data_IF_056078908831
#
_entry.id   IF_056078908831
#
_cell.length_a   1.000
_cell.length_b   1.000
_cell.length_c   1.000
_cell.angle_alpha   90.00
_cell.angle_beta   90.00
_cell.angle_gamma   90.00
#
_symmetry.space_group_name_H-M   'P 1'
#
loop_
_entity.id
_entity.type
_entity.pdbx_description
1 polymer ?
#
# COMPACT_ATOMS: atom_id res chain seq x y z
N UNK A 1 -34.14 18.54 7.02
CA UNK A 1 -33.24 19.81 7.60
C UNK A 1 -33.25 20.68 7.06
N UNK A 2 -33.36 22.12 7.13
CA UNK A 2 -32.52 23.18 6.36
C UNK A 2 -32.46 24.23 7.19
N UNK A 3 -31.35 25.19 7.59
CA UNK A 3 -30.71 26.31 7.79
C UNK A 3 -29.82 26.71 7.57
N UNK A 4 -29.96 28.22 7.33
CA UNK A 4 -28.61 29.18 6.53
C UNK A 4 -27.39 29.41 7.92
N UNK A 5 -27.37 28.91 9.39
CA UNK A 5 -26.51 28.53 9.74
C UNK A 5 -25.98 27.56 10.63
N UNK A 6 -25.47 26.99 11.75
CA UNK A 6 -24.99 25.69 11.95
C UNK A 6 -26.15 24.62 12.38
N UNK A 7 -26.24 23.66 11.06
CA UNK A 7 -26.73 22.75 11.12
C UNK A 7 -25.74 21.49 11.80
N UNK A 8 -26.38 20.76 12.97
CA UNK A 8 -25.69 19.59 13.66
C UNK A 8 -26.89 18.46 14.19
N UNK A 9 -26.07 17.46 13.58
CA UNK A 9 -26.21 15.99 13.92
C UNK A 9 -25.61 15.33 14.71
N UNK A 10 -26.09 15.14 16.17
CA UNK A 10 -25.00 14.61 17.01
C UNK A 10 -25.91 13.03 17.74
N UNK A 11 -25.75 11.98 17.72
CA UNK A 11 -26.06 10.59 18.31
C UNK A 11 -25.01 9.85 19.49
N UNK A 12 -25.48 9.79 20.44
CA UNK A 12 -24.28 9.58 21.31
C UNK A 12 -23.95 8.37 21.45
N UNK A 13 -24.90 7.65 20.90
CA UNK A 13 -24.73 5.66 20.95
C UNK A 13 -25.01 5.91 19.24
N UNK A 14 -24.16 6.01 18.39
CA UNK A 14 -23.54 5.97 16.38
C UNK A 14 -25.17 6.83 15.66
N UNK A 15 -25.07 6.44 14.63
CA UNK A 15 -25.58 7.24 13.82
C UNK A 15 -25.75 6.56 12.52
N UNK A 16 -26.81 6.38 12.01
CA UNK A 16 -27.04 5.40 10.41
C UNK A 16 -27.42 7.14 9.78
N UNK A 17 -26.95 7.08 8.68
CA UNK A 17 -27.19 7.73 7.67
C UNK A 17 -27.53 6.85 6.20
N UNK A 18 -28.77 6.94 5.61
CA UNK A 18 -29.02 5.63 4.80
C UNK A 18 -29.82 6.34 4.02
N UNK A 19 -29.89 5.83 2.57
CA UNK A 19 -31.27 6.09 1.61
C UNK A 19 -31.81 5.15 1.46
N UNK A 20 -31.63 3.90 1.76
CA UNK A 20 -32.12 2.54 2.28
C UNK A 20 -34.04 2.92 2.50
N UNK A 21 -35.07 2.53 2.54
CA UNK A 21 -35.84 2.73 2.46
C UNK A 21 -36.80 1.58 3.22
N UNK A 22 -37.29 2.22 4.54
CA UNK A 22 -38.18 1.41 5.41
C UNK A 22 -39.75 1.37 4.97
N UNK A 23 -40.41 1.25 3.79
CA UNK A 23 -41.87 1.37 3.65
C UNK A 23 -42.84 1.04 3.96
N UNK A 24 -43.77 1.78 4.99
CA UNK A 24 -44.49 1.55 5.74
C UNK A 24 -43.53 0.97 7.34
N UNK A 25 -42.80 1.63 7.56
CA UNK A 25 -41.46 1.27 8.39
C UNK A 25 -41.80 -0.14 9.36
N UNK A 26 -42.30 -0.98 8.10
CA UNK A 26 -41.67 -2.43 8.33
C UNK A 26 -40.66 -3.08 8.72
N UNK A 27 -39.69 -2.40 9.37
CA UNK A 27 -38.30 -3.00 10.38
C UNK A 27 -38.08 -1.36 11.26
N UNK A 28 -37.35 -2.00 12.24
CA UNK A 28 -36.97 -0.91 12.92
C UNK A 28 -36.11 0.32 12.67
N UNK A 29 -35.63 1.40 12.83
CA UNK A 29 -35.12 2.54 12.67
C UNK A 29 -33.26 2.29 12.39
N UNK A 30 -32.90 1.54 13.04
CA UNK A 30 -32.02 0.46 12.90
C UNK A 30 -31.30 -0.48 12.33
N UNK A 31 -32.42 -0.91 11.68
CA UNK A 31 -32.24 -1.94 10.61
C UNK A 31 -31.47 -1.62 9.63
N UNK A 32 -30.13 -2.73 9.12
CA UNK A 32 -28.82 -2.30 8.18
C UNK A 32 -29.21 -3.50 8.21
N UNK A 33 -29.27 -4.49 7.67
CA UNK A 33 -28.60 -5.87 7.11
C UNK A 33 -28.19 -6.36 5.67
N UNK A 34 -28.83 -5.23 5.15
CA UNK A 34 -27.87 -4.62 3.58
C UNK A 34 -26.66 -4.25 4.00
N UNK A 35 -26.43 -3.68 4.85
CA UNK A 35 -24.94 -2.52 4.86
C UNK A 35 -24.48 -3.80 5.95
N UNK A 36 -24.64 -4.07 6.88
CA UNK A 36 -24.07 -5.04 7.59
C UNK A 36 -23.64 -6.25 6.67
N UNK A 37 -24.41 -6.84 5.73
CA UNK A 37 -23.92 -7.73 4.64
C UNK A 37 -22.72 -7.72 3.91
N UNK A 38 -22.62 -6.34 3.18
CA UNK A 38 -21.84 -5.50 2.52
C UNK A 38 -20.43 -5.39 2.88
N UNK A 39 -20.74 -5.28 4.64
CA UNK A 39 -19.17 -4.62 5.20
C UNK A 39 -18.61 -6.28 6.03
N UNK A 40 -19.37 -6.89 6.01
CA UNK A 40 -19.16 -8.34 5.94
C UNK A 40 -18.62 -9.06 4.75
N UNK A 41 -18.80 -8.87 3.77
CA UNK A 41 -18.27 -9.00 2.45
C UNK A 41 -16.92 -8.30 1.99
N UNK A 42 -16.77 -6.84 2.51
CA UNK A 42 -15.90 -6.40 2.04
C UNK A 42 -14.95 -6.76 3.62
N UNK A 43 -14.75 -6.91 4.44
CA UNK A 43 -14.15 -7.83 5.97
C UNK A 43 -13.34 -9.13 4.97
N UNK A 44 -14.23 -9.91 4.55
CA UNK A 44 -14.20 -11.35 3.93
C UNK A 44 -12.72 -10.95 2.52
N UNK A 45 -13.18 -10.26 2.03
CA UNK A 45 -12.29 -9.78 1.01
C UNK A 45 -10.90 -9.37 1.26
N UNK A 46 -10.99 -8.25 2.16
CA UNK A 46 -9.61 -8.03 2.96
C UNK A 46 -8.83 -9.11 3.45
N UNK A 47 -9.58 -10.44 4.02
CA UNK A 47 -9.22 -11.03 4.78
C UNK A 47 -8.22 -12.18 3.76
N UNK A 48 -9.05 -12.55 2.76
CA UNK A 48 -8.32 -13.26 1.71
C UNK A 48 -6.95 -12.81 0.70
N UNK A 49 -7.21 -11.67 0.78
CA UNK A 49 -6.43 -10.68 -0.29
C UNK A 49 -4.75 -10.81 0.94
N UNK A 50 -5.27 -10.49 2.19
CA UNK A 50 -3.83 -10.03 2.89
C UNK A 50 -3.09 -11.74 3.31
N UNK A 51 -3.96 -12.84 3.35
CA UNK A 51 -3.35 -14.18 3.52
C UNK A 51 -3.18 -14.53 2.47
N UNK A 52 -3.12 -14.31 0.92
CA UNK A 52 -2.44 -14.38 -0.23
C UNK A 52 -1.19 -13.61 -0.05
N UNK A 53 -0.97 -12.50 0.35
CA UNK A 53 0.03 -11.54 0.09
C UNK A 53 1.11 -11.98 1.34
N UNK A 54 0.50 -12.85 2.50
CA UNK A 54 1.58 -13.32 3.42
C UNK A 54 2.08 -14.92 3.07
N UNK A 55 1.21 -15.57 2.42
CA UNK A 55 1.35 -16.99 2.08
C UNK A 55 2.90 -16.52 0.91
N UNK A 56 2.33 -15.54 -0.14
CA UNK A 56 3.49 -14.53 -0.67
C UNK A 56 5.03 -13.85 -0.61
N UNK A 57 4.71 -13.60 0.88
CA UNK A 57 5.57 -12.85 2.00
C UNK A 57 6.05 -11.39 1.49
N UNK A 58 4.92 -11.07 0.56
CA UNK A 58 4.27 -9.61 0.43
C UNK A 58 4.49 -8.93 1.90
N UNK A 59 3.62 -9.71 2.71
CA UNK A 59 3.40 -9.10 3.61
C UNK A 59 3.70 -10.32 5.25
N UNK A 60 3.87 -9.54 6.35
CA UNK A 60 4.45 -10.53 7.34
C UNK A 60 3.31 -10.47 8.03
N UNK A 61 2.94 -12.26 8.90
CA UNK A 61 2.17 -12.35 9.27
C UNK A 61 2.34 -11.63 10.75
N UNK A 62 1.43 -11.56 11.72
CA UNK A 62 1.25 -11.10 12.85
C UNK A 62 1.67 -9.58 12.89
N UNK A 63 2.02 -8.55 12.08
CA UNK A 63 2.25 -7.37 11.53
C UNK A 63 1.41 -6.87 11.73
N UNK A 64 1.44 -6.15 10.05
CA UNK A 64 0.80 -5.14 9.45
C UNK A 64 -0.74 -5.20 8.96
N UNK A 65 -1.28 -5.75 8.17
CA UNK A 65 -2.11 -6.36 7.69
C UNK A 65 -3.50 -6.87 8.97
N UNK A 66 -2.59 -8.03 9.53
CA UNK A 66 -3.17 -8.57 10.47
C UNK A 66 -4.19 -7.47 11.79
N UNK A 67 -3.56 -6.45 11.96
CA UNK A 67 -4.05 -5.06 12.51
C UNK A 67 -5.08 -4.75 12.23
N UNK A 68 -5.14 -4.15 11.09
CA UNK A 68 -6.00 -3.69 9.84
C UNK A 68 -7.25 -5.01 10.17
N UNK A 69 -7.25 -6.16 9.98
CA UNK A 69 -8.01 -7.10 10.02
C UNK A 69 -9.09 -7.18 11.07
N UNK A 70 -7.93 -7.30 12.71
CA UNK A 70 -8.61 -7.23 13.50
C UNK A 70 -9.50 -6.16 13.81
N UNK A 71 -9.06 -4.59 13.46
CA UNK A 71 -9.66 -3.56 13.61
C UNK A 71 -11.37 -3.63 12.82
N UNK A 72 -11.18 -3.97 11.47
CA UNK A 72 -12.17 -3.92 10.62
C UNK A 72 -13.31 -5.03 11.33
N UNK A 73 -12.61 -6.34 11.65
CA UNK A 73 -13.88 -7.43 12.25
C UNK A 73 -14.02 -6.51 13.54
N UNK A 74 -13.79 -5.98 14.46
CA UNK A 74 -13.94 -5.22 15.36
C UNK A 74 -15.28 -4.49 14.98
N UNK A 75 -14.89 -3.59 14.21
CA UNK A 75 -15.70 -2.28 13.73
C UNK A 75 -17.09 -2.90 13.18
N UNK A 76 -16.72 -4.47 12.01
CA UNK A 76 -18.03 -4.93 11.98
C UNK A 76 -19.37 -5.95 12.99
N UNK A 77 -18.15 -6.26 13.47
CA UNK A 77 -19.10 -6.95 14.87
C UNK A 77 -19.61 -5.72 16.06
N UNK A 78 -19.39 -4.65 16.37
CA UNK A 78 -19.71 -4.02 16.98
C UNK A 78 -20.61 -3.19 16.12
N UNK A 79 -20.97 -3.08 14.67
CA UNK A 79 -21.79 -2.42 14.11
C UNK A 79 -23.20 -3.16 13.62
N UNK A 80 -22.83 -4.64 13.84
CA UNK A 80 -23.89 -5.65 13.65
C UNK A 80 -24.58 -5.24 15.22
N UNK A 81 -23.25 -5.97 15.76
CA UNK A 81 -23.86 -5.57 17.37
C UNK A 81 -24.26 -7.43 17.69
N UNK A 82 -24.98 -7.48 18.99
CA UNK A 82 -25.54 -8.48 19.32
C UNK A 82 -26.67 -9.15 19.86
N UNK A 83 -26.88 -9.96 18.84
CA UNK A 83 -28.09 -10.72 18.90
C UNK A 83 -29.06 -10.59 20.07
N UNK A 84 -28.51 -11.05 21.64
CA UNK A 84 -28.90 -11.15 22.94
C UNK A 84 -29.75 -9.94 23.89
N UNK A 85 -28.71 -8.89 23.00
CA UNK A 85 -29.57 -7.82 23.01
C UNK A 85 -31.04 -7.42 23.09
N UNK A 86 -31.72 -8.17 21.66
CA UNK A 86 -33.32 -8.21 21.46
C UNK A 86 -33.83 -8.41 22.25
N UNK A 87 -33.52 -9.76 23.29
CA UNK A 87 -34.31 -9.93 24.34
C UNK A 87 -34.73 -9.07 25.07
N UNK A 88 -34.18 -8.03 25.32
CA UNK A 88 -34.19 -6.67 26.34
C UNK A 88 -35.09 -5.77 25.50
N UNK A 89 -35.51 -5.74 24.50
CA UNK A 89 -36.30 -4.86 23.23
C UNK A 89 -35.83 -4.10 22.71
N UNK A 90 -34.38 -3.80 22.72
CA UNK A 90 -33.43 -3.21 22.19
C UNK A 90 -32.92 -3.76 20.48
N UNK A 91 -32.48 -2.88 19.99
CA UNK A 91 -32.07 -3.62 18.21
C UNK A 91 -30.74 -3.33 18.46
N UNK A 92 -30.17 -4.90 17.92
CA UNK A 92 -28.79 -5.14 17.98
C UNK A 92 -27.95 -4.35 17.69
N UNK A 93 -27.92 -3.38 16.88
CA UNK A 93 -27.16 -2.80 15.42
C UNK A 93 -26.63 -1.81 16.20
N UNK A 94 -25.48 -0.92 16.13
CA UNK A 94 -24.75 -0.13 16.55
C UNK A 94 -24.30 -0.49 17.85
N UNK A 95 -23.29 -0.92 18.91
CA UNK A 95 -22.95 -1.32 19.96
C UNK A 95 -22.10 -0.18 20.44
N UNK A 96 -21.08 0.07 19.80
CA UNK A 96 -20.33 1.24 19.62
C UNK A 96 -21.11 2.79 18.70
N UNK A 97 -20.12 4.09 19.17
CA UNK A 97 -21.01 5.03 18.10
C UNK A 97 -20.37 5.07 17.10
N UNK A 98 -20.88 4.16 16.10
CA UNK A 98 -20.20 4.11 14.96
C UNK A 98 -21.06 5.16 13.83
N UNK A 99 -20.31 5.67 13.00
CA UNK A 99 -21.30 6.50 11.99
C UNK A 99 -20.97 5.98 10.63
N UNK A 100 -22.07 5.46 10.52
CA UNK A 100 -22.38 4.27 9.34
C UNK A 100 -23.31 5.11 8.24
N UNK A 101 -22.33 5.26 6.71
CA UNK A 101 -23.03 5.95 5.54
C UNK A 101 -23.41 5.11 4.87
N UNK A 102 -24.51 5.05 4.00
CA UNK A 102 -25.10 3.83 3.69
C UNK A 102 -26.20 3.92 1.97
N UNK A 103 -25.78 3.67 1.40
CA UNK A 103 -26.93 3.89 -0.02
C UNK A 103 -27.10 2.61 -1.42
N UNK A 104 -27.93 2.07 -1.23
CA UNK A 104 -27.42 1.23 -2.98
C UNK A 104 -27.68 1.25 -3.86
N UNK A 105 -27.33 3.41 -4.23
CA UNK A 105 -27.06 3.26 -5.70
C UNK A 105 -26.06 4.12 -5.51
N UNK A 106 -25.01 4.52 -4.67
CA UNK A 106 -23.75 5.31 -4.08
C UNK A 106 -23.55 6.53 -3.11
N UNK A 107 -22.11 6.92 -2.71
CA UNK A 107 -21.71 7.96 -2.08
C UNK A 107 -21.12 8.98 -2.86
N UNK A 108 -20.92 9.88 -2.84
CA UNK A 108 -20.73 10.57 -3.72
C UNK A 108 -19.96 11.89 -2.56
N UNK A 109 -18.33 12.43 -2.63
CA UNK A 109 -18.52 13.08 -1.77
C UNK A 109 -17.54 14.43 -3.15
N UNK A 110 -18.05 16.03 -2.71
CA UNK A 110 -17.50 16.90 -4.07
C UNK A 110 -17.36 17.81 -3.05
N UNK A 111 -16.37 18.47 -3.35
CA UNK A 111 -16.17 20.41 -3.57
C UNK A 111 -15.23 20.47 -4.23
N UNK A 112 -15.23 22.05 -4.39
CA UNK A 112 -14.50 22.95 -5.11
C UNK A 112 -12.91 22.83 -4.74
N UNK A 113 -12.87 22.09 -3.23
CA UNK A 113 -12.17 22.65 -2.12
C UNK A 113 -11.03 21.49 -2.40
N UNK A 114 -10.93 21.45 -0.93
CA UNK A 114 -10.01 20.16 -0.42
C UNK A 114 -11.05 19.14 0.41
N UNK A 115 -10.76 17.67 0.19
CA UNK A 115 -11.44 16.73 0.84
C UNK A 115 -10.02 16.33 2.16
N UNK A 116 -10.03 16.28 3.08
CA UNK A 116 -9.16 15.53 4.05
C UNK A 116 -10.00 14.59 4.78
N UNK A 117 -9.03 13.50 4.80
CA UNK A 117 -9.82 12.09 5.38
C UNK A 117 -8.68 11.94 6.66
N UNK A 118 -8.86 11.50 7.71
CA UNK A 118 -7.54 11.43 8.96
C UNK A 118 -8.37 10.54 9.70
N UNK A 119 -7.56 9.40 9.97
CA UNK A 119 -7.38 8.47 10.85
C UNK A 119 -6.64 8.40 11.94
N UNK A 120 -7.05 8.15 13.59
CA UNK A 120 -5.81 8.01 14.43
C UNK A 120 -5.38 6.23 14.19
N UNK A 121 -6.04 5.57 13.45
CA UNK A 121 -5.67 3.88 13.30
C UNK A 121 -5.31 3.68 12.09
N UNK A 122 -6.33 2.89 11.55
CA UNK A 122 -6.51 2.21 9.89
C UNK A 122 -7.22 2.96 9.55
N UNK A 123 -6.91 2.99 8.00
CA UNK A 123 -7.64 3.60 7.07
C UNK A 123 -7.61 2.79 6.00
N UNK A 124 -8.74 1.52 5.79
CA UNK A 124 -8.70 0.57 4.91
C UNK A 124 -10.26 0.99 3.75
N UNK A 125 -9.17 0.94 2.32
CA UNK A 125 -10.13 0.88 1.35
C UNK A 125 -10.33 -0.34 0.20
N UNK A 126 -11.70 -0.49 0.53
CA UNK A 126 -12.40 -2.11 -0.38
C UNK A 126 -13.30 -2.01 -1.30
N UNK A 127 -13.27 -2.34 -2.56
CA UNK A 127 -14.04 -2.64 -3.76
C UNK A 127 -14.06 -3.56 -4.14
N UNK A 128 -15.15 -4.37 -4.67
CA UNK A 128 -15.34 -5.88 -5.09
C UNK A 128 -14.83 -5.63 -7.26
N UNK A 129 -14.76 -4.29 -7.02
CA UNK A 129 -14.68 -3.74 -8.68
C UNK A 129 -12.77 -3.38 -8.75
N UNK A 130 -12.91 -2.62 -9.44
CA UNK A 130 -11.62 -1.68 -9.61
C UNK A 130 -11.66 -0.81 -8.04
N UNK A 131 -10.55 -0.20 -7.84
CA UNK A 131 -10.13 0.48 -6.81
C UNK A 131 -9.17 1.94 -8.06
N UNK A 132 -9.98 2.74 -8.37
CA UNK A 132 -9.30 3.65 -9.67
C UNK A 132 -8.73 5.25 -8.85
N UNK A 133 -7.12 5.36 -8.64
CA UNK A 133 -6.71 6.62 -8.35
C UNK A 133 -6.46 7.17 -9.49
N UNK A 134 -6.57 8.82 -10.26
CA UNK A 134 -6.52 9.42 -11.24
C UNK A 134 -6.25 10.91 -10.15
N UNK A 135 -5.25 11.68 -10.51
CA UNK A 135 -4.50 12.56 -9.78
C UNK A 135 -4.18 13.52 -11.35
N UNK A 136 -4.68 14.69 -11.50
CA UNK A 136 -4.17 15.42 -12.59
C UNK A 136 -2.87 15.73 -12.54
N UNK A 137 -1.87 16.24 -11.37
CA UNK A 137 -0.46 16.47 -11.27
C UNK A 137 0.32 15.14 -10.65
N UNK A 138 0.87 15.12 -9.06
CA UNK A 138 1.35 14.05 -8.74
C UNK A 138 0.52 13.13 -7.41
N UNK A 139 0.67 11.71 -7.99
CA UNK A 139 -0.02 11.27 -6.49
C UNK A 139 1.74 11.41 -5.89
N UNK A 140 0.98 11.53 -4.44
CA UNK A 140 2.48 11.62 -3.68
C UNK A 140 2.02 10.18 -2.33
N UNK A 141 2.63 9.56 -2.46
CA UNK A 141 2.78 8.50 -1.31
C UNK A 141 3.67 8.45 -0.54
N UNK A 142 4.11 8.69 1.05
CA UNK A 142 5.24 8.23 1.95
C UNK A 142 5.16 7.64 2.97
N UNK A 143 5.40 6.69 3.52
CA UNK A 143 5.24 5.96 4.41
C UNK A 143 6.15 5.93 5.58
N UNK A 144 6.50 5.73 6.73
CA UNK A 144 7.38 5.43 7.59
C UNK A 144 7.89 4.30 7.64
N UNK A 145 7.68 3.13 7.60
CA UNK A 145 7.93 1.69 7.93
C UNK A 145 8.15 0.85 6.67
N UNK A 146 7.19 1.78 5.36
CA UNK A 146 7.57 1.43 3.74
C UNK A 146 5.88 0.70 3.60
N UNK A 147 6.18 0.50 1.89
CA UNK A 147 4.86 0.53 0.99
C UNK A 147 5.14 -1.71 0.40
N UNK A 148 3.99 -2.02 0.76
CA UNK A 148 4.47 -3.31 0.51
C UNK A 148 2.71 -3.33 -0.78
N UNK A 149 3.13 -3.64 -1.99
CA UNK A 149 2.24 -3.63 -3.25
C UNK A 149 2.50 -5.61 -3.68
N UNK A 150 1.06 -6.26 -3.84
CA UNK A 150 0.98 -7.26 -4.23
C UNK A 150 -0.26 -7.83 -5.00
N UNK A 151 -0.07 -8.74 -6.18
CA UNK A 151 -0.97 -9.06 -6.97
C UNK A 151 -1.36 -10.27 -6.93
N UNK A 152 -1.79 -11.33 -7.01
CA UNK A 152 -2.53 -12.85 -7.13
C UNK A 152 -2.03 -13.23 -8.52
N UNK A 153 -2.97 -11.91 -9.33
CA UNK A 153 -2.90 -12.39 -11.02
C UNK A 153 -2.61 -11.07 -11.59
N UNK A 154 -2.15 -11.43 -12.77
CA UNK A 154 -2.49 -10.43 -13.74
C UNK A 154 -0.84 -9.28 -13.87
N UNK A 155 -0.21 -9.61 -12.21
CA UNK A 155 0.84 -8.54 -12.00
C UNK A 155 1.17 -7.41 -11.48
N UNK A 156 2.12 -6.63 -11.93
CA UNK A 156 2.58 -5.39 -11.51
C UNK A 156 3.23 -4.25 -13.07
N UNK A 157 2.29 -3.35 -12.93
CA UNK A 157 2.87 -2.44 -14.23
C UNK A 157 3.37 -1.16 -14.03
N UNK A 158 4.80 -0.70 -14.38
CA UNK A 158 5.39 0.66 -14.06
C UNK A 158 5.50 0.82 -14.99
N UNK A 159 5.37 2.22 -15.54
CA UNK A 159 5.48 3.14 -16.46
C UNK A 159 5.89 4.43 -16.63
N UNK A 160 6.32 5.20 -17.26
CA UNK A 160 6.68 6.58 -17.76
C UNK A 160 6.57 6.63 -19.07
N UNK A 161 6.15 7.52 -19.49
CA UNK A 161 5.79 7.75 -20.81
C UNK A 161 6.58 8.56 -21.65
N UNK A 162 7.45 9.80 -20.67
CA UNK A 162 8.68 10.94 -20.94
C UNK A 162 9.38 11.06 -20.36
N UNK A 163 9.35 10.83 -18.72
CA UNK A 163 10.34 10.97 -17.97
C UNK A 163 10.89 9.53 -17.48
N UNK A 164 11.96 9.19 -16.67
CA UNK A 164 12.58 8.26 -16.24
C UNK A 164 11.98 7.85 -15.17
N UNK A 165 12.00 6.58 -14.69
CA UNK A 165 11.67 5.73 -13.60
C UNK A 165 13.00 5.22 -12.74
N UNK A 166 12.95 5.85 -11.75
CA UNK A 166 13.98 5.40 -10.98
C UNK A 166 13.86 4.74 -9.26
N UNK A 167 14.47 3.83 -9.11
CA UNK A 167 15.09 2.74 -8.25
C UNK A 167 15.99 2.79 -7.42
N UNK A 168 15.93 3.44 -5.71
CA UNK A 168 17.00 3.19 -5.10
C UNK A 168 16.53 3.08 -3.90
N UNK A 169 17.83 2.41 -3.45
CA UNK A 169 17.79 1.97 -1.92
C UNK A 169 19.27 2.75 -1.38
N UNK A 170 18.96 3.44 -0.33
CA UNK A 170 20.03 4.10 -0.03
C UNK A 170 21.04 3.43 0.97
N UNK A 171 20.97 2.76 1.93
CA UNK A 171 21.23 1.88 2.60
C UNK A 171 21.30 0.43 2.96
N UNK A 172 20.49 -0.21 2.15
CA UNK A 172 20.30 -1.43 1.82
C UNK A 172 20.06 -1.82 0.05
N UNK A 173 19.73 -3.01 -0.25
CA UNK A 173 20.00 -3.66 -1.52
C UNK A 173 18.62 -3.58 -2.55
N UNK A 174 18.67 -3.61 -3.58
CA UNK A 174 17.52 -3.83 -4.53
C UNK A 174 17.63 -5.37 -4.91
N UNK A 175 16.64 -6.04 -4.61
CA UNK A 175 16.55 -6.96 -5.09
C UNK A 175 15.44 -7.41 -6.05
N UNK A 176 15.71 -8.01 -7.40
CA UNK A 176 15.31 -8.31 -8.58
C UNK A 176 15.36 -9.50 -8.57
N UNK A 177 13.76 -10.70 -8.32
CA UNK A 177 13.76 -11.97 -9.00
C UNK A 177 12.53 -12.41 -9.85
N UNK A 178 12.91 -13.17 -10.58
CA UNK A 178 11.91 -14.25 -11.09
C UNK A 178 11.92 -15.31 -11.27
N UNK A 179 10.85 -15.83 -11.74
CA UNK A 179 11.01 -17.78 -11.65
C UNK A 179 11.37 -17.89 -13.39
N UNK A 180 11.23 -16.89 -13.88
CA UNK A 180 11.62 -16.94 -15.78
C UNK A 180 12.44 -16.38 -15.76
N UNK A 181 12.59 -15.76 -16.99
CA UNK A 181 13.67 -14.75 -17.80
C UNK A 181 13.45 -13.09 -16.59
N UNK A 182 14.63 -12.49 -16.79
CA UNK A 182 14.43 -11.14 -16.08
C UNK A 182 15.34 -10.19 -17.36
N UNK A 183 14.45 -9.29 -17.87
CA UNK A 183 15.02 -9.21 -19.29
C UNK A 183 14.71 -7.71 -19.52
N UNK A 184 16.32 -6.82 -19.16
CA UNK A 184 17.38 -5.59 -19.08
C UNK A 184 17.35 -5.23 -20.51
N UNK A 185 16.55 -4.20 -21.18
CA UNK A 185 16.93 -3.83 -22.44
C UNK A 185 16.84 -2.42 -22.91
N UNK A 186 18.04 -1.60 -23.06
CA UNK A 186 17.83 -0.50 -23.80
C UNK A 186 17.48 -0.55 -25.32
N UNK A 187 17.01 0.15 -25.64
CA UNK A 187 16.51 0.30 -27.21
C UNK A 187 17.45 1.31 -27.93
N UNK A 188 17.95 2.51 -27.53
CA UNK A 188 18.52 3.15 -28.33
C UNK A 188 19.59 4.00 -27.38
N UNK A 189 19.85 3.80 -26.60
CA UNK A 189 20.84 4.43 -25.31
C UNK A 189 21.75 3.11 -24.96
N UNK A 190 22.49 2.98 -23.68
CA UNK A 190 23.26 2.32 -23.32
C UNK A 190 22.87 1.50 -21.74
N UNK A 191 23.15 0.58 -21.68
CA UNK A 191 23.23 -0.53 -20.22
C UNK A 191 24.59 -0.20 -19.31
N UNK A 192 24.54 0.91 -18.43
CA UNK A 192 25.43 0.89 -17.34
C UNK A 192 25.43 -0.18 -15.97
N UNK A 193 26.08 -0.79 -15.87
CA UNK A 193 26.40 -1.46 -14.44
C UNK A 193 27.87 -1.04 -14.02
N UNK A 194 27.28 -0.67 -12.98
CA UNK A 194 28.34 -0.33 -12.21
C UNK A 194 28.21 -0.63 -10.79
N UNK A 195 29.83 -1.25 -10.29
CA UNK A 195 29.97 -1.51 -8.50
C UNK A 195 30.78 -0.51 -7.91
N UNK A 196 31.11 -0.22 -6.87
CA UNK A 196 32.44 0.29 -6.53
C UNK A 196 33.00 -1.28 -6.00
N UNK A 197 32.47 -2.44 -5.81
CA UNK A 197 33.73 -3.44 -5.13
C UNK A 197 33.75 -4.60 -6.16
N UNK A 198 32.62 -5.03 -6.72
CA UNK A 198 33.02 -6.56 -7.78
C UNK A 198 31.34 -6.37 -8.53
N UNK A 199 31.44 -6.74 -9.36
CA UNK A 199 30.51 -7.15 -10.88
C UNK A 199 30.62 -8.59 -10.78
N UNK A 200 29.42 -9.25 -10.60
CA UNK A 200 29.42 -10.78 -11.30
C UNK A 200 28.30 -11.60 -11.57
N UNK A 201 28.74 -11.88 -12.84
CA UNK A 201 27.50 -12.58 -13.85
C UNK A 201 28.67 -13.40 -14.12
N UNK A 202 27.07 -14.59 -13.01
CA UNK A 202 26.78 -16.09 -13.19
C UNK A 202 25.96 -16.77 -14.17
N UNK A 203 26.05 -18.04 -15.02
CA UNK A 203 24.98 -18.78 -15.56
C UNK A 203 25.55 -19.97 -15.95
N UNK A 204 24.90 -21.07 -15.32
CA UNK A 204 24.90 -22.45 -15.51
C UNK A 204 26.35 -22.75 -15.22
N UNK A 205 26.89 -22.47 -13.99
CA UNK A 205 28.31 -22.01 -13.19
C UNK A 205 29.25 -21.62 -14.18
N UNK A 206 29.02 -21.47 -15.08
CA UNK A 206 30.41 -20.05 -15.88
C UNK A 206 30.24 -18.54 -15.19
N UNK A 207 31.07 -17.89 -15.38
CA UNK A 207 31.21 -16.76 -14.67
C UNK A 207 31.91 -15.78 -15.58
N UNK A 208 31.86 -14.44 -15.27
CA UNK A 208 32.53 -13.34 -14.96
C UNK A 208 32.92 -11.94 -14.07
N UNK A 209 34.05 -12.04 -13.57
CA UNK A 209 34.12 -11.18 -12.67
C UNK A 209 35.00 -10.34 -12.38
N UNK A 210 34.36 -8.87 -12.08
CA UNK A 210 35.65 -7.58 -12.20
C UNK A 210 35.55 -6.69 -11.05
N UNK A 211 36.92 -6.68 -10.74
CA UNK A 211 36.65 -5.96 -9.37
C UNK A 211 38.36 -5.52 -9.59
N UNK A 212 38.66 -4.35 -8.08
CA UNK A 212 39.83 -3.73 -8.64
C UNK A 212 41.33 -4.94 -8.70
N UNK A 213 41.19 -5.92 -8.28
CA UNK A 213 41.75 -7.22 -8.47
C UNK A 213 42.28 -7.58 -10.02
N UNK A 214 41.41 -6.94 -10.68
CA UNK A 214 41.17 -7.53 -11.99
C UNK A 214 39.83 -8.54 -12.89
N UNK A 215 40.41 -9.04 -13.87
CA UNK A 215 38.72 -9.25 -14.57
C UNK A 215 38.94 -10.55 -14.62
N UNK A 216 38.30 -11.43 -14.22
CA UNK A 216 38.39 -13.17 -14.09
C UNK A 216 37.34 -13.91 -14.98
N UNK A 217 37.55 -14.67 -15.74
CA UNK A 217 36.53 -15.61 -16.59
C UNK A 217 37.08 -16.77 -16.44
N UNK A 218 35.68 -17.67 -15.69
CA UNK A 218 35.60 -19.08 -15.58
C UNK A 218 34.41 -19.75 -15.97
N UNK A 219 34.92 -21.01 -16.57
CA UNK A 219 33.49 -22.21 -17.29
C UNK A 219 34.34 -23.52 -17.29
N UNK A 220 33.99 -24.79 -16.83
CA UNK A 220 34.17 -25.82 -17.55
C UNK A 220 34.08 -26.72 -18.03
N UNK A 221 33.13 -25.78 -19.46
CA UNK A 221 33.35 -26.23 -20.85
C UNK A 221 34.30 -25.31 -21.42
N UNK A 222 33.63 -25.41 -23.04
CA UNK A 222 34.41 -24.71 -23.65
C UNK A 222 34.43 -23.07 -24.14
N UNK A 223 35.48 -22.22 -23.55
CA UNK A 223 35.38 -20.98 -23.59
C UNK A 223 35.69 -20.62 -25.31
N UNK A 224 35.15 -20.18 -26.20
CA UNK A 224 35.10 -19.56 -27.39
C UNK A 224 34.99 -18.11 -27.71
N UNK A 225 35.95 -17.54 -28.12
CA UNK A 225 36.03 -15.74 -28.87
C UNK A 225 35.98 -15.87 -30.35
N UNK A 226 35.02 -15.15 -30.63
CA UNK A 226 35.48 -14.72 -31.86
C UNK A 226 35.36 -13.20 -32.47
N UNK A 227 36.74 -12.53 -32.60
CA UNK A 227 36.73 -11.36 -32.99
C UNK A 227 37.49 -10.87 -34.46
N UNK A 228 37.78 -9.93 -34.93
CA UNK A 228 38.00 -9.47 -36.20
C UNK A 228 40.08 -9.32 -35.50
N UNK A 229 40.34 -8.91 -34.49
CA UNK A 229 41.55 -8.90 -33.63
C UNK A 229 41.25 -9.14 -32.19
N UNK A 230 42.89 -9.75 -32.03
CA UNK A 230 42.77 -9.62 -30.41
C UNK A 230 44.06 -9.28 -30.19
N UNK A 231 44.54 -7.80 -29.73
CA UNK A 231 45.41 -7.06 -28.76
C UNK A 231 45.68 -6.77 -27.83
N UNK A 232 47.06 -7.34 -27.37
CA UNK A 232 47.23 -7.00 -25.88
C UNK A 232 48.03 -5.51 -26.13
N UNK A 233 47.41 -4.11 -25.82
CA UNK A 233 48.14 -3.13 -25.60
C UNK A 233 48.41 -2.68 -24.11
N UNK A 234 48.29 -3.40 -23.53
CA UNK A 234 48.60 -2.84 -21.92
C UNK A 234 47.37 -2.56 -21.51
N UNK A 235 47.44 -2.06 -19.83
CA UNK A 235 46.18 -1.93 -19.61
C UNK A 235 45.63 -0.79 -19.39
N UNK A 236 44.45 -0.51 -19.25
CA UNK A 236 43.74 1.02 -19.04
C UNK A 236 42.90 0.74 -17.72
N UNK A 237 42.30 1.63 -17.46
CA UNK A 237 41.49 2.19 -16.07
C UNK A 237 40.06 3.33 -16.42
N UNK A 238 39.01 2.84 -16.33
CA UNK A 238 38.05 4.24 -16.16
C UNK A 238 37.48 4.06 -14.20
N UNK A 239 37.25 5.61 -14.27
CA UNK A 239 37.52 5.47 -12.36
C UNK A 239 35.66 5.39 -12.80
N UNK A 240 35.18 5.17 -11.68
CA UNK A 240 33.73 5.12 -11.32
C UNK A 240 33.39 6.05 -10.33
N UNK A 241 32.50 6.76 -11.43
CA UNK A 241 31.49 8.65 -10.78
C UNK A 241 30.13 7.81 -9.93
N UNK A 242 29.87 7.43 -8.49
CA UNK A 242 29.01 6.48 -8.06
C UNK A 242 28.01 8.16 -7.40
N UNK A 243 27.01 7.73 -7.30
CA UNK A 243 26.18 9.14 -6.85
C UNK A 243 26.05 8.74 -5.13
N UNK A 244 26.17 10.21 -4.37
CA UNK A 244 26.26 10.30 -2.77
C UNK A 244 24.67 10.44 -2.90
N UNK A 245 24.15 9.10 -1.67
CA UNK A 245 22.83 9.07 -0.97
C UNK A 245 22.78 10.00 0.06
N UNK A 246 21.59 10.99 -0.07
CA UNK A 246 21.30 11.93 1.25
C UNK A 246 20.90 10.92 2.33
N UNK A 247 21.16 11.55 3.40
CA UNK A 247 21.52 10.50 4.46
C UNK A 247 19.85 11.94 5.38
N UNK A 248 18.78 11.36 5.83
CA UNK A 248 18.35 12.03 6.83
C UNK A 248 17.63 10.99 7.82
N UNK A 249 17.25 11.65 8.97
CA UNK A 249 16.87 10.85 10.42
C UNK A 249 15.11 11.45 9.57
N UNK A 250 14.32 10.43 10.15
CA UNK A 250 12.34 11.16 9.93
C UNK A 250 12.62 10.88 12.11
N UNK A 251 12.46 12.52 11.65
CA UNK A 251 12.24 13.67 13.31
C UNK A 251 10.55 13.44 13.25
N UNK A 252 10.04 12.40 13.52
CA UNK A 252 8.61 12.51 13.94
C UNK A 252 8.20 13.64 15.16
N UNK A 253 8.21 14.99 15.16
CA UNK A 253 7.72 15.80 16.35
C UNK A 253 6.62 15.27 16.75
N UNK A 254 6.14 14.38 17.62
CA UNK A 254 5.00 14.69 18.46
C UNK A 254 4.75 15.65 19.58
N UNK A 255 3.85 16.59 19.38
CA UNK A 255 3.73 18.44 19.96
C UNK A 255 3.16 17.52 20.90
N UNK A 256 3.28 17.05 22.17
CA UNK A 256 2.98 17.01 23.41
C UNK A 256 2.33 18.19 24.10
N UNK A 257 1.95 19.23 23.24
CA UNK A 257 1.21 20.30 23.74
C UNK A 257 0.18 20.09 25.26
N UNK A 258 0.31 20.02 26.11
CA UNK A 258 -0.30 19.16 27.76
C UNK A 258 -0.76 20.87 28.14
N UNK A 259 -2.09 21.65 27.59
CA UNK A 259 -2.84 22.69 27.78
C UNK A 259 -3.42 22.03 28.80
N UNK A 260 -2.86 22.38 30.20
CA UNK A 260 -3.75 22.03 31.62
C UNK A 260 -4.84 23.46 31.56
N UNK A 261 -6.05 22.92 31.71
CA UNK A 261 -7.22 23.70 31.76
C UNK A 261 -6.83 24.14 33.28
N UNK A 262 -6.68 25.50 33.30
CA UNK A 262 -6.93 26.26 34.90
C UNK A 262 -8.13 27.16 34.67
N UNK A 263 -9.15 26.59 35.57
CA UNK A 263 -10.34 27.24 36.11
C UNK A 263 -10.51 28.34 37.26
N UNK A 264 -10.40 30.03 36.67
CA UNK A 264 -10.45 30.82 37.71
C UNK A 264 -11.65 30.94 37.41
N UNK A 265 -12.56 31.04 38.39
CA UNK A 265 -13.35 31.81 39.03
C UNK A 265 -14.23 33.30 38.20
#
# INVERSE_FOLDING_TARGET
MRTDGHGVLRAQDGMLITTEGRPDAARHAKDMGETTQRLMTAQDQHDALAEAAQVHKAQEQGVDQDLVQKALKAQNDAICGEEARQKDGRFPELDEPHLVLASPAGIEASTPGSIHLHTGEHAAFTSQGHTSISTAKRWLASAAEGIRAFTHKKGIRLIASEDPIEIQAHRDEVVLVAHKDVVIKSVEGELHIAAKKKVVIIGGGSYSEWSESGIQHGTAGTWQEHAALHAQVGPMSRPLSLPEFAQGQFNGKTSTSSHKFSPSA
#
